data_IF_501379608392
#
_entry.id   IF_501379608392
#
_cell.length_a   1.000
_cell.length_b   1.000
_cell.length_c   1.000
_cell.angle_alpha   90.00
_cell.angle_beta   90.00
_cell.angle_gamma   90.00
#
_symmetry.space_group_name_H-M   'P 1'
#
loop_
_entity.id
_entity.type
_entity.pdbx_description
1 polymer ?
#
# COMPACT_ATOMS: atom_id res chain seq x y z
N UNK A 1 29.45 -6.87 6.30
CA UNK A 1 30.44 -7.26 5.53
C UNK A 1 30.22 -7.68 4.56
N UNK A 2 30.56 -6.55 3.28
CA UNK A 2 30.65 -6.12 1.70
C UNK A 2 31.31 -6.71 1.28
N UNK A 3 31.98 -8.22 2.26
CA UNK A 3 32.97 -8.78 0.83
C UNK A 3 33.08 -9.58 0.38
N UNK A 4 33.08 -9.66 -1.31
CA UNK A 4 32.40 -10.78 -1.77
C UNK A 4 33.09 -12.29 -1.81
N UNK A 5 32.67 -13.42 -1.02
CA UNK A 5 33.21 -14.79 -1.57
C UNK A 5 32.94 -15.42 -2.79
N UNK A 6 34.44 -16.45 -2.96
CA UNK A 6 33.36 -17.39 -3.94
C UNK A 6 32.58 -18.12 -4.22
N UNK A 7 31.99 -17.99 -2.99
CA UNK A 7 30.18 -18.64 -2.64
C UNK A 7 29.03 -17.87 -3.18
N UNK A 8 29.17 -16.78 -3.35
CA UNK A 8 28.02 -15.82 -3.75
C UNK A 8 27.28 -16.19 -4.40
N UNK A 9 25.75 -16.55 -4.56
CA UNK A 9 24.92 -16.06 -5.65
C UNK A 9 25.36 -15.18 -6.83
N UNK A 10 24.62 -14.86 -7.63
CA UNK A 10 24.23 -13.66 -8.81
C UNK A 10 23.49 -12.66 -7.74
N UNK A 11 22.22 -13.17 -7.22
CA UNK A 11 21.44 -12.58 -6.91
C UNK A 11 22.33 -11.68 -5.47
N UNK A 12 23.27 -11.98 -4.81
CA UNK A 12 23.65 -11.84 -3.37
C UNK A 12 24.63 -10.69 -4.03
N UNK A 13 24.96 -10.83 -4.79
CA UNK A 13 26.48 -10.24 -5.66
C UNK A 13 25.54 -9.09 -6.34
N UNK A 14 24.39 -8.94 -6.56
CA UNK A 14 23.20 -7.51 -7.35
C UNK A 14 23.30 -7.30 -5.34
N UNK A 15 22.37 -7.77 -5.13
CA UNK A 15 22.03 -6.97 -3.18
C UNK A 15 23.21 -6.33 -2.59
N UNK A 16 24.38 -6.91 -2.55
CA UNK A 16 25.98 -6.20 -1.91
C UNK A 16 26.27 -5.49 -2.84
N UNK A 17 26.28 -5.10 -4.22
CA UNK A 17 26.43 -4.08 -5.01
C UNK A 17 25.66 -2.79 -4.77
N UNK A 18 24.55 -3.01 -4.56
CA UNK A 18 23.68 -1.85 -4.34
C UNK A 18 23.72 -1.80 -2.93
N UNK A 19 23.61 -2.01 -1.60
CA UNK A 19 23.68 -1.94 -0.40
C UNK A 19 25.21 -1.30 -0.46
N UNK A 20 26.32 -1.45 -0.90
CA UNK A 20 27.31 -0.62 -1.43
C UNK A 20 26.78 0.65 -2.07
N UNK A 21 26.37 0.70 -3.18
CA UNK A 21 25.78 1.72 -3.49
C UNK A 21 24.82 2.73 -2.29
N UNK A 22 24.11 2.35 -1.48
CA UNK A 22 23.22 2.94 -0.37
C UNK A 22 24.43 3.77 0.09
N UNK A 23 25.20 2.81 0.75
CA UNK A 23 26.50 3.47 1.84
C UNK A 23 27.24 5.05 1.13
N UNK A 24 26.99 5.11 -0.36
CA UNK A 24 27.97 5.59 -0.97
C UNK A 24 27.03 7.00 -0.78
N UNK A 25 25.78 6.94 -1.77
CA UNK A 25 24.70 7.51 -1.34
C UNK A 25 24.52 8.59 -0.38
N UNK A 26 23.86 8.10 0.85
CA UNK A 26 23.86 8.27 2.08
C UNK A 26 25.33 9.54 2.93
N UNK A 27 26.52 9.18 2.47
CA UNK A 27 27.52 9.96 2.46
C UNK A 27 27.31 11.73 1.56
N UNK A 28 26.39 12.04 1.23
CA UNK A 28 25.96 12.76 -0.18
C UNK A 28 24.66 13.10 0.10
N UNK A 29 23.68 12.35 -0.04
CA UNK A 29 22.51 12.94 0.03
C UNK A 29 22.35 13.74 1.59
N UNK A 30 21.55 14.86 1.68
CA UNK A 30 20.83 15.79 2.39
C UNK A 30 19.63 15.82 3.26
N UNK A 31 18.58 15.07 2.37
CA UNK A 31 17.06 14.53 2.49
C UNK A 31 17.19 13.06 2.60
N UNK A 32 17.93 12.27 2.21
CA UNK A 32 16.99 10.83 1.92
C UNK A 32 16.16 10.05 1.54
N UNK A 33 15.60 11.18 0.34
CA UNK A 33 14.73 11.11 -0.87
C UNK A 33 15.13 10.02 -1.61
N UNK A 34 14.35 8.49 -1.86
CA UNK A 34 14.84 7.69 -3.02
C UNK A 34 14.74 8.37 -4.32
N UNK A 35 14.32 9.37 -4.42
CA UNK A 35 14.47 10.13 -6.08
C UNK A 35 15.53 10.63 -6.25
N UNK A 36 16.73 11.31 -5.36
CA UNK A 36 17.82 11.29 -5.44
C UNK A 36 18.90 10.39 -6.55
N UNK A 37 17.88 9.17 -6.30
CA UNK A 37 18.62 7.94 -6.41
C UNK A 37 18.75 7.91 -8.31
N UNK A 38 19.84 7.89 -8.81
CA UNK A 38 20.27 7.97 -10.12
C UNK A 38 20.07 6.61 -10.95
N UNK A 39 19.62 5.62 -9.92
CA UNK A 39 19.70 3.62 -10.89
C UNK A 39 18.30 3.35 -9.81
N UNK A 40 17.45 2.53 -10.32
CA UNK A 40 16.36 1.97 -10.04
C UNK A 40 17.18 0.70 -9.06
N UNK A 41 16.17 0.99 -7.63
CA UNK A 41 16.44 0.09 -6.88
C UNK A 41 15.56 -0.82 -6.56
N UNK A 42 15.88 -2.29 -5.91
CA UNK A 42 14.94 -3.54 -6.18
C UNK A 42 14.08 -2.56 -4.45
N UNK A 43 12.71 -3.55 -5.03
CA UNK A 43 11.95 -3.13 -3.73
C UNK A 43 12.07 -3.58 -2.69
N UNK A 44 12.87 -5.04 -2.82
CA UNK A 44 13.20 -5.63 -1.21
C UNK A 44 14.59 -5.38 -0.89
N UNK A 45 15.57 -4.46 -1.41
CA UNK A 45 16.72 -3.72 -0.76
C UNK A 45 16.23 -2.37 -0.26
N UNK A 46 14.93 -1.58 -0.82
CA UNK A 46 14.71 -0.86 -0.24
C UNK A 46 13.91 -0.84 1.02
N UNK A 47 12.88 -1.84 0.83
CA UNK A 47 12.16 -2.09 2.06
C UNK A 47 13.34 -2.60 3.48
N UNK A 48 14.96 -2.79 3.49
CA UNK A 48 15.45 -2.98 4.19
C UNK A 48 16.59 -1.60 4.79
N UNK A 49 16.27 -0.70 3.71
CA UNK A 49 16.91 0.57 4.82
C UNK A 49 15.85 1.79 4.50
N UNK A 50 14.31 1.22 4.16
CA UNK A 50 13.70 2.65 4.56
C UNK A 50 13.35 2.61 5.87
N UNK A 51 12.56 3.55 6.13
CA UNK A 51 11.74 4.00 7.44
C UNK A 51 10.56 3.64 7.56
N UNK A 52 10.20 2.42 8.12
CA UNK A 52 8.09 2.09 8.63
C UNK A 52 8.19 2.56 9.63
N UNK A 53 7.06 3.24 9.77
CA UNK A 53 6.57 3.80 11.21
C UNK A 53 6.42 3.02 12.54
N UNK A 54 5.49 2.26 11.96
CA UNK A 54 5.42 1.06 13.17
C UNK A 54 6.66 0.06 13.74
N UNK A 55 7.62 -0.07 12.87
CA UNK A 55 9.30 -0.21 13.29
C UNK A 55 10.14 0.59 13.51
N UNK A 56 9.70 1.99 13.81
CA UNK A 56 10.64 2.81 14.29
C UNK A 56 10.18 3.16 16.07
N UNK A 57 11.34 3.00 16.38
CA UNK A 57 11.43 3.25 17.43
C UNK A 57 11.57 4.39 18.45
N UNK A 58 11.61 5.91 17.27
CA UNK A 58 11.31 7.40 17.88
C UNK A 58 12.28 7.28 18.07
N UNK A 59 12.16 8.62 19.35
CA UNK A 59 13.28 8.97 20.24
C UNK A 59 14.52 8.17 21.05
N UNK A 60 13.98 6.80 21.06
CA UNK A 60 14.97 5.37 21.62
C UNK A 60 15.62 5.12 20.16
N UNK A 61 15.95 5.73 19.00
CA UNK A 61 16.65 4.74 18.03
C UNK A 61 18.25 5.75 18.40
N UNK A 62 18.90 4.64 18.58
CA UNK A 62 20.39 5.55 18.75
C UNK A 62 20.80 6.41 17.43
N UNK A 63 19.96 6.14 16.03
CA UNK A 63 20.32 7.38 15.17
C UNK A 63 19.08 8.58 14.77
N UNK A 64 18.63 8.96 16.13
CA UNK A 64 17.52 9.57 16.08
C UNK A 64 17.77 10.88 15.44
N UNK A 65 18.71 11.15 16.19
CA UNK A 65 19.35 13.07 15.74
C UNK A 65 19.98 12.83 14.22
N UNK A 66 20.20 11.65 13.78
CA UNK A 66 20.76 11.58 12.24
C UNK A 66 19.77 11.27 11.39
N UNK A 67 18.91 10.90 11.99
CA UNK A 67 17.68 10.47 11.15
C UNK A 67 16.73 11.31 10.00
N UNK A 68 17.01 11.14 8.43
CA UNK A 68 16.68 11.83 7.58
C UNK A 68 14.80 12.17 8.01
N UNK A 69 14.13 11.09 8.45
CA UNK A 69 12.98 10.93 8.54
C UNK A 69 12.72 11.95 10.03
N UNK A 70 13.50 11.84 10.95
CA UNK A 70 13.16 12.73 12.13
C UNK A 70 13.57 14.48 11.69
N UNK A 71 14.69 14.68 10.87
CA UNK A 71 14.66 15.82 10.30
C UNK A 71 13.33 16.37 9.36
N UNK A 72 13.28 15.69 8.48
CA UNK A 72 12.07 15.85 7.70
C UNK A 72 10.44 16.23 8.33
N UNK A 73 10.68 15.67 9.41
CA UNK A 73 9.40 15.76 10.48
C UNK A 73 9.46 17.27 11.11
N UNK A 74 11.23 17.53 11.95
CA UNK A 74 11.06 18.73 12.45
C UNK A 74 10.76 19.86 11.43
N UNK A 75 11.17 19.76 10.47
CA UNK A 75 11.16 21.62 9.01
C UNK A 75 9.40 20.89 8.83
N UNK A 76 8.65 19.81 9.04
CA UNK A 76 7.06 20.10 8.48
C UNK A 76 6.70 20.87 9.96
N UNK A 77 6.66 20.12 11.12
CA UNK A 77 6.45 21.17 12.52
C UNK A 77 6.68 22.72 12.39
N UNK A 78 7.45 23.22 12.07
CA UNK A 78 7.61 24.49 11.68
C UNK A 78 7.42 25.04 10.34
N UNK A 79 6.61 24.46 9.56
CA UNK A 79 5.72 24.74 8.53
C UNK A 79 4.36 25.36 8.77
N UNK A 80 4.00 26.68 8.49
CA UNK A 80 2.77 27.78 8.36
C UNK A 80 1.77 27.32 7.29
N UNK A 81 2.25 26.13 5.86
CA UNK A 81 1.32 25.64 5.08
C UNK A 81 2.48 24.02 4.29
N UNK A 82 1.60 23.18 4.52
CA UNK A 82 2.24 22.01 4.45
C UNK A 82 1.41 21.48 2.91
N UNK A 83 1.87 21.38 1.89
CA UNK A 83 1.87 21.04 0.48
C UNK A 83 1.61 19.11 0.49
N UNK A 84 0.69 18.39 0.30
CA UNK A 84 0.58 17.03 0.36
C UNK A 84 -0.04 16.50 -0.42
N UNK A 85 0.22 15.33 -1.20
CA UNK A 85 -0.69 14.35 -1.36
C UNK A 85 -2.29 13.82 -0.91
N UNK A 86 -3.16 13.40 -1.48
CA UNK A 86 -4.49 13.27 -1.08
C UNK A 86 -4.00 11.82 0.26
N UNK A 87 -3.55 10.94 -0.70
CA UNK A 87 -2.96 9.65 0.36
C UNK A 87 -2.13 9.67 1.45
N UNK A 88 -1.42 10.85 1.37
CA UNK A 88 -1.06 11.04 2.86
C UNK A 88 -1.72 11.46 3.63
N UNK A 89 -2.52 12.73 3.32
CA UNK A 89 -3.76 13.22 3.99
C UNK A 89 -5.03 11.97 5.03
N UNK A 90 -4.99 10.82 3.68
CA UNK A 90 -5.89 10.01 4.68
C UNK A 90 -5.58 8.71 4.98
N UNK A 91 -3.78 8.64 4.56
CA UNK A 91 -2.89 7.82 6.02
C UNK A 91 -2.96 8.60 7.48
N UNK A 92 -2.86 10.09 7.02
CA UNK A 92 -2.42 10.77 8.53
C UNK A 92 -3.72 10.83 9.47
N UNK A 93 -5.06 10.49 8.93
CA UNK A 93 -6.43 10.55 8.95
C UNK A 93 -6.79 9.35 9.69
N UNK A 94 -6.16 7.99 9.45
CA UNK A 94 -6.66 7.01 9.53
C UNK A 94 -5.97 6.88 11.26
N UNK A 95 -4.32 6.85 10.97
CA UNK A 95 -3.85 6.91 12.68
C UNK A 95 -4.62 8.42 13.68
N UNK A 96 -5.01 9.48 13.21
CA UNK A 96 -6.00 10.45 13.56
C UNK A 96 -7.54 9.37 14.49
N UNK A 97 -7.79 8.78 13.72
CA UNK A 97 -9.19 7.72 14.18
C UNK A 97 -8.80 6.96 15.18
N UNK A 98 -7.42 6.26 15.04
CA UNK A 98 -7.43 5.33 16.02
C UNK A 98 -6.90 6.51 17.44
N UNK A 99 -5.84 7.07 17.46
CA UNK A 99 -5.25 7.63 18.24
C UNK A 99 -5.67 9.26 19.06
N UNK A 100 -6.98 9.59 18.62
CA UNK A 100 -7.82 10.86 18.66
C UNK A 100 -6.88 11.97 17.61
N UNK A 101 -8.23 12.87 16.87
CA UNK A 101 -7.58 13.85 16.17
C UNK A 101 -6.24 15.20 16.36
N UNK A 102 -6.03 15.09 17.50
CA UNK A 102 -4.94 15.90 17.99
C UNK A 102 -3.92 15.29 18.20
N UNK A 103 -3.48 13.70 18.23
CA UNK A 103 -2.72 13.32 18.26
C UNK A 103 -1.55 13.74 18.11
N UNK A 104 -0.41 13.90 19.03
CA UNK A 104 0.88 13.73 18.63
C UNK A 104 2.21 12.54 17.78
N UNK A 105 1.12 11.57 17.48
CA UNK A 105 1.64 10.25 16.92
C UNK A 105 1.13 10.23 15.34
N UNK A 106 0.47 11.63 14.75
CA UNK A 106 -0.22 11.71 13.83
C UNK A 106 0.88 11.74 12.49
N UNK A 107 1.12 11.42 10.90
CA UNK A 107 1.94 11.82 10.13
C UNK A 107 1.80 13.19 10.16
N UNK A 108 1.22 14.09 9.98
CA UNK A 108 0.83 15.17 9.58
C UNK A 108 0.82 16.32 11.24
N UNK A 109 1.66 17.46 11.16
CA UNK A 109 1.11 17.91 12.41
C UNK A 109 -0.33 18.46 12.69
N UNK A 110 -0.89 19.06 13.92
CA UNK A 110 -1.89 19.57 13.82
C UNK A 110 -2.32 20.69 12.82
N UNK A 111 -3.54 21.04 12.16
CA UNK A 111 -4.47 21.95 11.28
C UNK A 111 -5.18 22.67 11.69
N UNK A 112 -5.50 23.38 11.43
CA UNK A 112 -6.91 23.81 11.54
C UNK A 112 -7.65 24.17 10.44
N UNK A 113 -6.98 24.22 8.88
CA UNK A 113 -7.84 24.36 7.82
C UNK A 113 -7.21 23.15 7.08
N UNK A 114 -7.92 22.86 6.20
CA UNK A 114 -7.50 21.74 5.05
C UNK A 114 -7.85 22.47 3.88
N UNK A 115 -7.09 22.59 2.31
CA UNK A 115 -7.60 22.66 1.22
C UNK A 115 -7.68 21.42 0.27
N UNK A 116 -8.53 20.75 -0.13
CA UNK A 116 -8.00 20.16 -1.56
C UNK A 116 -8.59 20.88 -2.68
N UNK A 117 -7.39 20.39 -3.18
CA UNK A 117 -7.40 20.82 -5.05
C UNK A 117 -7.43 19.25 -5.37
N UNK A 118 -8.33 19.81 -6.41
CA UNK A 118 -8.29 18.57 -7.66
C UNK A 118 -9.28 17.43 -6.67
N UNK A 119 -10.50 17.93 -5.95
CA UNK A 119 -11.23 18.01 -4.94
C UNK A 119 -11.93 16.80 -5.16
N UNK A 120 -12.65 16.30 -6.85
CA UNK A 120 -13.03 15.41 -7.54
C UNK A 120 -13.02 14.18 -7.24
N UNK A 121 -11.49 13.76 -6.55
CA UNK A 121 -10.83 12.83 -6.66
C UNK A 121 -10.81 12.32 -5.16
N UNK A 122 -11.58 13.34 -4.08
CA UNK A 122 -11.49 12.40 -2.76
C UNK A 122 -12.22 11.71 -2.04
N UNK A 123 -13.32 11.01 -2.76
CA UNK A 123 -14.42 10.34 -2.93
C UNK A 123 -13.83 8.60 -3.01
N UNK A 124 -12.56 8.52 -4.03
CA UNK A 124 -12.17 7.71 -4.49
C UNK A 124 -11.02 7.16 -3.85
N UNK A 125 -10.65 8.56 -3.58
CA UNK A 125 -8.81 8.48 -2.28
C UNK A 125 -9.65 7.66 -1.65
N UNK A 126 -10.63 8.26 -0.73
CA UNK A 126 -11.16 7.81 0.74
C UNK A 126 -11.53 6.46 0.82
N UNK A 127 -11.91 6.35 -0.44
CA UNK A 127 -12.35 4.76 -0.52
C UNK A 127 -11.69 3.82 -0.80
N UNK A 128 -10.69 3.74 -1.53
CA UNK A 128 -9.25 3.19 -1.74
C UNK A 128 -8.85 3.02 -0.32
N UNK A 129 -8.68 4.05 0.64
CA UNK A 129 -8.31 4.35 1.86
C UNK A 129 -8.92 3.11 2.85
N UNK A 130 -10.12 3.15 2.85
CA UNK A 130 -10.93 2.65 3.68
C UNK A 130 -11.20 1.28 3.10
N UNK A 131 -10.53 0.69 2.05
CA UNK A 131 -10.78 -0.63 1.73
C UNK A 131 -9.86 -1.37 2.05
N UNK A 132 -9.92 -2.58 2.99
CA UNK A 132 -9.68 -3.54 3.39
C UNK A 132 -8.91 -4.50 2.11
N UNK A 133 -7.69 -4.82 2.21
CA UNK A 133 -6.91 -5.23 1.16
C UNK A 133 -6.26 -6.44 1.97
N UNK A 134 -6.51 -7.74 1.48
CA UNK A 134 -5.81 -8.57 1.50
C UNK A 134 -4.82 -9.44 0.29
N UNK A 135 -3.32 -9.93 0.20
CA UNK A 135 -3.05 -10.65 -1.10
C UNK A 135 -2.17 -11.59 -0.30
N UNK A 136 -2.32 -12.85 -1.39
CA UNK A 136 -1.87 -13.91 -0.82
C UNK A 136 -0.32 -13.53 -0.78
N UNK A 137 0.45 -12.83 -1.52
CA UNK A 137 1.69 -12.51 -1.44
C UNK A 137 1.61 -11.16 -0.19
N UNK A 138 1.28 -10.35 0.13
CA UNK A 138 1.26 -9.58 1.42
C UNK A 138 1.23 -10.29 2.52
N UNK A 139 0.39 -11.29 2.41
CA UNK A 139 -0.07 -12.47 3.68
C UNK A 139 1.21 -13.15 3.78
N UNK A 140 1.98 -13.91 3.13
CA UNK A 140 3.46 -14.52 3.00
C UNK A 140 4.42 -13.77 3.24
N UNK A 141 4.41 -12.68 3.07
CA UNK A 141 5.51 -11.24 3.23
C UNK A 141 5.43 -11.23 5.00
N UNK A 142 4.19 -10.91 5.30
CA UNK A 142 3.96 -10.65 6.97
C UNK A 142 4.24 -11.68 7.88
N UNK A 143 3.52 -13.23 7.52
CA UNK A 143 4.46 -13.75 8.16
C UNK A 143 5.82 -14.13 7.74
N UNK A 144 6.27 -14.12 6.89
CA UNK A 144 8.07 -14.11 6.68
C UNK A 144 8.48 -13.54 7.46
N UNK A 145 8.25 -11.96 7.60
CA UNK A 145 8.80 -11.20 8.62
C UNK A 145 9.23 -12.10 9.99
N UNK A 146 8.39 -12.85 10.42
CA UNK A 146 8.12 -12.84 11.70
C UNK A 146 9.21 -14.66 11.73
N UNK A 147 9.03 -15.11 10.41
CA UNK A 147 9.86 -16.37 10.57
C UNK A 147 9.66 -16.49 8.94
N UNK A 148 11.06 -17.11 8.14
CA UNK A 148 10.65 -17.35 6.66
C UNK A 148 11.17 -18.80 7.20
N UNK A 149 10.83 -19.79 6.31
CA UNK A 149 10.54 -21.19 5.72
C UNK A 149 11.32 -21.38 4.73
N UNK A 150 10.64 -20.77 3.55
CA UNK A 150 11.33 -20.57 2.33
C UNK A 150 12.28 -20.82 1.45
N UNK A 151 13.48 -19.80 2.11
CA UNK A 151 14.73 -20.11 1.79
C UNK A 151 15.18 -20.78 2.66
N UNK A 152 15.86 -21.44 1.92
CA UNK A 152 17.29 -22.28 2.67
C UNK A 152 18.81 -21.80 2.70
N UNK A 153 18.30 -20.42 2.34
CA UNK A 153 19.57 -19.31 3.02
C UNK A 153 18.87 -18.82 4.31
N UNK A 154 19.64 -18.59 4.51
CA UNK A 154 19.75 -17.75 6.43
C UNK A 154 18.46 -17.38 7.20
N UNK A 155 17.62 -18.02 7.77
CA UNK A 155 16.57 -17.67 8.61
C UNK A 155 17.35 -16.40 9.34
N UNK A 156 18.46 -16.16 9.57
CA UNK A 156 19.44 -15.47 10.56
C UNK A 156 18.33 -13.81 11.06
N UNK A 157 17.94 -13.12 9.78
CA UNK A 157 17.18 -12.00 9.85
C UNK A 157 15.66 -12.06 9.79
N UNK A 158 14.98 -13.42 10.33
CA UNK A 158 13.88 -13.09 10.55
C UNK A 158 13.28 -12.53 12.10
N UNK A 159 12.77 -11.78 12.53
CA UNK A 159 12.67 -11.34 13.96
C UNK A 159 12.73 -12.18 14.98
N UNK A 160 11.76 -13.81 15.15
CA UNK A 160 11.80 -14.51 15.97
C UNK A 160 13.37 -14.69 16.06
N UNK A 161 13.87 -15.38 15.13
CA UNK A 161 15.16 -16.04 15.05
C UNK A 161 16.24 -14.67 16.12
N UNK A 162 16.04 -13.25 16.02
CA UNK A 162 16.83 -12.51 16.36
C UNK A 162 16.52 -12.54 17.75
N UNK A 163 14.89 -12.73 18.47
CA UNK A 163 14.63 -12.58 19.69
C UNK A 163 15.56 -13.55 20.47
N UNK A 164 15.42 -14.95 20.04
CA UNK A 164 15.85 -15.92 19.79
C UNK A 164 17.70 -16.21 20.44
N UNK A 165 17.94 -15.60 19.77
CA UNK A 165 19.57 -14.97 20.03
C UNK A 165 19.94 -14.21 20.93
N UNK A 166 19.01 -13.26 21.23
CA UNK A 166 19.13 -12.35 22.11
C UNK A 166 18.82 -12.84 23.71
N UNK A 167 17.75 -14.05 23.71
CA UNK A 167 17.26 -14.66 24.39
C UNK A 167 18.50 -15.49 25.18
N UNK A 168 19.09 -15.83 24.46
CA UNK A 168 20.30 -17.04 24.28
C UNK A 168 21.10 -16.33 24.62
N UNK A 169 21.76 -14.81 24.85
CA UNK A 169 22.78 -14.28 25.01
C UNK A 169 22.57 -13.79 26.67
N UNK A 170 21.52 -13.75 26.92
CA UNK A 170 20.97 -12.89 27.91
C UNK A 170 20.52 -13.56 29.25
N UNK A 171 19.77 -15.04 28.93
CA UNK A 171 19.42 -15.97 29.53
C UNK A 171 20.56 -16.74 30.59
N UNK A 172 19.75 -17.16 31.94
CA UNK A 172 21.08 -18.49 32.34
C UNK A 172 20.68 -19.54 31.48
N UNK A 173 21.90 -20.60 31.16
CA UNK A 173 22.12 -21.70 30.35
C UNK A 173 20.94 -22.79 30.75
N UNK A 174 20.15 -22.50 32.25
CA UNK A 174 19.28 -23.29 32.62
C UNK A 174 17.82 -23.30 31.73
N UNK A 175 17.80 -22.26 31.21
CA UNK A 175 16.25 -21.44 30.37
C UNK A 175 16.27 -22.08 28.91
N UNK A 176 17.69 -22.25 28.44
CA UNK A 176 17.56 -22.46 26.78
C UNK A 176 16.98 -23.64 26.27
N UNK A 177 16.76 -24.50 27.21
CA UNK A 177 16.27 -25.68 26.43
C UNK A 177 14.23 -25.02 26.45
N UNK A 178 13.91 -24.50 27.37
CA UNK A 178 12.81 -23.80 27.59
C UNK A 178 12.45 -22.98 26.32
N UNK A 179 13.80 -22.01 26.01
CA UNK A 179 13.55 -21.15 24.97
C UNK A 179 13.33 -21.35 23.70
N UNK A 180 14.23 -23.01 23.38
CA UNK A 180 14.30 -23.49 22.18
C UNK A 180 12.88 -24.74 22.03
N UNK A 181 12.22 -24.63 22.72
CA UNK A 181 11.01 -25.48 22.93
C UNK A 181 9.99 -24.38 23.00
N UNK A 182 9.72 -23.42 23.06
CA UNK A 182 9.06 -21.81 22.68
C UNK A 182 9.34 -21.70 21.07
N UNK A 183 10.64 -21.67 20.52
CA UNK A 183 10.90 -21.39 19.00
C UNK A 183 10.11 -22.25 18.42
N UNK A 184 10.60 -24.15 18.54
CA UNK A 184 10.28 -24.81 17.85
C UNK A 184 8.27 -24.89 17.58
N UNK A 185 7.49 -24.14 18.89
CA UNK A 185 6.26 -24.55 18.95
C UNK A 185 5.55 -23.66 18.06
N UNK A 186 6.33 -21.54 18.13
CA UNK A 186 6.38 -21.11 17.29
C UNK A 186 6.42 -21.29 16.07
N UNK A 187 7.49 -21.63 15.55
CA UNK A 187 7.67 -21.85 14.49
C UNK A 187 6.83 -23.02 13.61
N UNK A 188 6.51 -24.23 14.33
CA UNK A 188 5.07 -25.03 14.02
C UNK A 188 4.04 -24.69 13.65
N UNK A 189 3.60 -23.30 14.57
CA UNK A 189 1.68 -22.59 14.92
C UNK A 189 2.55 -21.74 13.70
N UNK A 190 3.12 -20.88 13.33
CA UNK A 190 3.51 -20.29 12.18
C UNK A 190 3.00 -20.86 10.94
N UNK A 191 3.54 -22.29 10.57
CA UNK A 191 3.93 -22.43 9.33
C UNK A 191 2.55 -23.02 9.17
N UNK A 192 1.93 -23.91 10.16
CA UNK A 192 0.53 -24.17 9.82
C UNK A 192 -0.51 -23.14 9.64
N UNK A 193 -0.42 -22.15 10.63
CA UNK A 193 -1.10 -21.47 10.47
C UNK A 193 -1.01 -20.78 8.93
N UNK A 194 0.15 -20.48 8.43
CA UNK A 194 0.28 -19.70 7.40
C UNK A 194 -0.36 -20.44 5.69
N UNK A 195 0.10 -22.06 6.25
CA UNK A 195 -0.21 -23.07 4.68
C UNK A 195 -1.77 -23.33 5.03
N UNK A 196 -2.30 -22.97 6.14
CA UNK A 196 -3.91 -22.98 6.46
C UNK A 196 -4.76 -21.52 5.76
N UNK A 197 -4.18 -20.04 5.83
CA UNK A 197 -4.45 -19.15 5.04
C UNK A 197 -3.98 -19.13 3.43
N UNK A 198 -3.19 -19.60 2.93
CA UNK A 198 -2.50 -19.93 1.76
C UNK A 198 -3.84 -20.79 0.47
N UNK A 199 -4.08 -22.26 1.28
CA UNK A 199 -5.11 -23.32 1.09
C UNK A 199 -5.86 -22.37 1.06
N UNK A 200 -6.71 -21.62 1.62
CA UNK A 200 -8.17 -20.67 1.63
C UNK A 200 -8.03 -19.83 0.29
N UNK A 201 -6.69 -19.27 0.04
CA UNK A 201 -6.44 -18.57 -1.37
C UNK A 201 -6.29 -19.08 -2.53
N UNK A 202 -5.51 -20.44 -2.14
CA UNK A 202 -5.47 -21.17 -3.56
C UNK A 202 -6.91 -21.90 -3.77
N UNK A 203 -7.42 -22.67 -2.91
CA UNK A 203 -8.70 -22.87 -3.26
C UNK A 203 -9.58 -22.00 -4.16
N UNK A 204 -9.49 -21.08 -3.98
CA UNK A 204 -10.59 -19.44 -4.83
C UNK A 204 -9.80 -19.54 -6.17
N UNK A 205 -8.46 -19.46 -5.85
CA UNK A 205 -7.76 -19.49 -7.10
C UNK A 205 -8.10 -21.12 -8.34
N UNK A 206 -7.79 -22.12 -7.36
CA UNK A 206 -8.49 -22.89 -8.19
C UNK A 206 -9.72 -23.38 -9.34
N UNK A 207 -10.50 -22.29 -8.30
CA UNK A 207 -12.15 -22.95 -9.44
C UNK A 207 -11.73 -21.84 -10.65
N UNK A 208 -10.85 -21.20 -11.04
CA UNK A 208 -10.68 -20.10 -11.82
C UNK A 208 -9.48 -20.58 -12.86
N UNK A 209 -8.76 -21.95 -12.78
CA UNK A 209 -7.58 -22.15 -13.37
C UNK A 209 -7.25 -22.43 -14.74
N UNK A 210 -9.17 -22.84 -15.18
CA UNK A 210 -9.37 -23.15 -16.68
C UNK A 210 -10.34 -21.96 -17.47
N UNK A 211 -10.49 -21.19 -16.33
CA UNK A 211 -10.94 -19.65 -16.72
C UNK A 211 -9.88 -19.13 -18.00
N UNK A 212 -10.39 -19.47 -19.45
CA UNK A 212 -9.59 -18.92 -21.01
C UNK A 212 -9.99 -17.17 -21.16
N UNK A 213 -10.36 -16.90 -20.47
CA UNK A 213 -10.45 -15.35 -20.13
C UNK A 213 -9.37 -14.71 -20.31
N UNK A 214 -9.02 -14.13 -20.95
CA UNK A 214 -7.56 -13.21 -20.92
C UNK A 214 -7.35 -12.14 -20.28
N UNK A 215 -6.34 -11.92 -19.07
CA UNK A 215 -6.26 -10.36 -18.36
C UNK A 215 -6.84 -11.18 -16.72
N UNK A 216 -7.19 -10.10 -16.21
CA UNK A 216 -7.36 -10.38 -14.56
C UNK A 216 -9.07 -10.91 -14.47
N UNK A 217 -9.06 -11.40 -13.37
CA UNK A 217 -10.47 -12.24 -13.03
C UNK A 217 -11.20 -11.35 -11.66
N UNK A 218 -12.05 -10.10 -12.20
CA UNK A 218 -12.89 -9.62 -10.78
C UNK A 218 -14.00 -9.89 -10.39
N UNK A 219 -14.26 -10.79 -9.25
CA UNK A 219 -15.53 -11.09 -8.88
C UNK A 219 -15.67 -10.90 -7.83
N UNK A 220 -17.38 -10.47 -7.27
CA UNK A 220 -17.87 -10.28 -5.98
C UNK A 220 -17.95 -11.57 -5.79
N UNK A 221 -17.88 -11.28 -4.05
CA UNK A 221 -17.76 -12.96 -2.75
C UNK A 221 -19.22 -13.01 -2.91
N UNK A 222 -20.08 -12.79 -2.66
CA UNK A 222 -21.55 -13.38 -3.20
C UNK A 222 -21.83 -13.82 -4.25
N UNK A 223 -21.22 -13.36 -5.38
CA UNK A 223 -21.66 -14.49 -6.67
C UNK A 223 -20.84 -15.45 -6.66
N UNK A 224 -19.72 -15.45 -5.72
CA UNK A 224 -19.23 -17.03 -5.30
C UNK A 224 -19.90 -17.74 -4.53
N UNK A 225 -20.54 -17.15 -3.40
CA UNK A 225 -20.95 -17.68 -2.40
C UNK A 225 -22.47 -18.36 -3.17
N UNK A 226 -22.86 -17.58 -4.42
CA UNK A 226 -24.15 -18.29 -4.56
C UNK A 226 -24.12 -19.06 -5.84
N UNK A 227 -23.06 -19.10 -6.39
CA UNK A 227 -22.64 -20.47 -7.78
C UNK A 227 -22.08 -21.78 -7.06
N UNK A 228 -21.51 -21.63 -6.04
CA UNK A 228 -20.57 -22.74 -5.91
C UNK A 228 -20.83 -22.63 -3.99
N UNK A 229 -21.85 -23.19 -3.64
CA UNK A 229 -22.34 -23.22 -2.27
C UNK A 229 -21.91 -24.11 -1.47
N UNK A 230 -21.63 -25.72 -2.39
CA UNK A 230 -21.04 -26.80 -2.33
C UNK A 230 -19.39 -25.94 -1.48
N UNK A 231 -18.52 -25.46 -2.51
CA UNK A 231 -17.53 -25.01 -2.42
C UNK A 231 -17.35 -24.27 -1.55
N UNK A 232 -18.56 -23.04 -1.45
CA UNK A 232 -18.24 -22.01 0.16
C UNK A 232 -18.64 -22.87 1.53
N UNK A 233 -19.04 -24.15 1.77
CA UNK A 233 -19.23 -24.96 2.93
C UNK A 233 -17.50 -25.48 3.53
N UNK A 234 -17.56 -26.49 2.13
CA UNK A 234 -15.98 -27.04 2.17
C UNK A 234 -14.82 -25.26 2.49
N UNK A 235 -15.42 -24.63 2.01
CA UNK A 235 -13.99 -23.14 2.38
C UNK A 235 -14.10 -23.00 3.89
N UNK A 236 -15.43 -22.92 4.56
CA UNK A 236 -15.65 -22.57 5.32
C UNK A 236 -15.46 -23.35 6.76
N UNK A 237 -14.93 -24.74 6.54
CA UNK A 237 -14.40 -25.53 7.52
C UNK A 237 -12.84 -24.97 7.27
N UNK A 238 -12.39 -25.10 6.37
CA UNK A 238 -10.93 -24.87 5.99
C UNK A 238 -10.98 -23.04 7.42
N UNK A 239 -11.65 -22.33 7.11
CA UNK A 239 -11.72 -20.70 7.78
C UNK A 239 -11.88 -21.15 9.18
N UNK A 240 -12.85 -22.18 9.95
CA UNK A 240 -12.70 -22.60 10.68
C UNK A 240 -11.59 -23.07 11.58
N UNK A 241 -10.83 -23.55 10.78
CA UNK A 241 -9.51 -24.04 11.21
C UNK A 241 -8.52 -23.52 11.04
N UNK A 242 -8.49 -22.33 10.17
CA UNK A 242 -7.77 -21.17 10.42
C UNK A 242 -8.04 -20.20 11.36
N UNK A 243 -9.15 -20.16 11.98
CA UNK A 243 -9.56 -19.24 13.30
C UNK A 243 -9.27 -20.01 14.81
N UNK A 244 -8.94 -21.51 14.56
CA UNK A 244 -8.49 -22.21 15.56
C UNK A 244 -7.11 -22.03 15.77
N UNK A 245 -6.39 -22.14 14.40
CA UNK A 245 -4.58 -21.87 14.70
C UNK A 245 -4.18 -20.75 14.97
N UNK A 246 -4.70 -19.74 14.53
CA UNK A 246 -4.86 -17.78 15.12
C UNK A 246 -4.96 -18.23 16.44
N UNK A 247 -6.32 -18.95 17.08
CA UNK A 247 -5.90 -18.60 18.91
C UNK A 247 -5.32 -19.36 19.47
N UNK A 248 -4.49 -20.95 18.40
CA UNK A 248 -3.33 -21.17 19.63
C UNK A 248 -2.09 -20.63 19.29
N UNK A 249 -1.61 -20.06 17.67
CA UNK A 249 -0.84 -18.80 17.75
C UNK A 249 -0.48 -17.57 18.67
N UNK A 250 -1.57 -17.16 19.25
CA UNK A 250 -1.88 -15.49 20.39
C UNK A 250 -1.89 -15.95 21.60
N UNK A 251 -2.53 -17.55 21.53
CA UNK A 251 -1.71 -18.01 23.18
C UNK A 251 -0.52 -18.14 23.46
N UNK A 252 0.04 -18.89 22.41
CA UNK A 252 1.70 -18.79 22.34
C UNK A 252 2.40 -18.11 22.32
N UNK A 253 2.03 -16.93 21.83
CA UNK A 253 2.73 -15.47 21.88
C UNK A 253 2.86 -14.82 23.16
N UNK A 254 1.57 -15.00 23.72
CA UNK A 254 0.75 -14.56 25.35
C UNK A 254 2.12 -15.08 26.41
N UNK A 255 2.15 -16.61 26.07
CA UNK A 255 2.91 -17.02 27.03
C UNK A 255 4.40 -16.63 27.16
N UNK A 256 4.67 -16.36 25.58
CA UNK A 256 6.51 -15.80 25.45
C UNK A 256 6.46 -14.50 25.90
N UNK A 257 5.47 -13.64 25.45
CA UNK A 257 5.86 -11.71 26.55
C UNK A 257 5.71 -12.20 27.70
N UNK A 258 4.73 -12.91 28.67
CA UNK A 258 4.68 -13.09 29.87
C UNK A 258 6.43 -13.89 30.20
N UNK A 259 6.92 -14.54 29.57
CA UNK A 259 8.05 -15.15 29.82
C UNK A 259 9.11 -14.18 29.98
N UNK A 260 9.23 -13.37 28.50
CA UNK A 260 10.53 -12.28 28.39
C UNK A 260 10.08 -10.93 29.93
N UNK A 261 9.08 -10.41 29.77
CA UNK A 261 8.58 -9.78 30.92
C UNK A 261 9.36 -9.88 32.26
N UNK A 262 9.33 -11.64 32.93
CA UNK A 262 10.01 -12.03 33.75
C UNK A 262 11.52 -11.62 34.27
N UNK A 263 12.51 -11.41 32.59
CA UNK A 263 13.35 -11.05 32.59
C UNK A 263 14.16 -9.78 32.61
N UNK A 264 12.90 -8.93 32.62
CA UNK A 264 13.17 -7.42 32.12
C UNK A 264 13.83 -7.18 31.49
N UNK A 265 13.61 -8.05 29.72
CA UNK A 265 14.59 -7.45 28.65
C UNK A 265 13.97 -6.94 27.70
N UNK A 266 13.01 -5.92 28.06
CA UNK A 266 12.23 -4.60 27.21
C UNK A 266 13.20 -3.86 27.69
N UNK A 267 13.51 -3.04 29.02
CA UNK A 267 14.13 -2.57 29.45
C UNK A 267 15.74 -2.08 28.62
N UNK A 268 16.16 -3.26 28.22
CA UNK A 268 17.66 -3.29 27.80
C UNK A 268 17.45 -3.67 26.18
N UNK A 269 16.56 -3.50 25.95
CA UNK A 269 16.75 -3.86 24.45
C UNK A 269 16.96 -2.83 23.47
N UNK A 270 18.43 -2.46 23.57
CA UNK A 270 19.16 -1.52 22.98
C UNK A 270 19.24 -1.32 21.26
N UNK A 271 18.12 -2.47 20.84
CA UNK A 271 18.73 -2.54 19.43
C UNK A 271 17.04 -2.74 18.95
N UNK A 272 16.00 -2.60 19.60
CA UNK A 272 14.39 -2.60 19.83
C UNK A 272 13.83 -4.07 19.03
N UNK A 273 15.16 -5.08 19.31
CA UNK A 273 14.64 -6.67 18.59
C UNK A 273 13.43 -6.85 19.12
N UNK A 274 13.06 -6.91 20.43
CA UNK A 274 11.47 -7.09 20.80
C UNK A 274 11.08 -6.79 20.56
N UNK A 275 10.86 -5.17 20.68
CA UNK A 275 9.53 -3.65 19.61
C UNK A 275 9.76 -4.27 18.20
N UNK A 276 10.63 -4.99 17.63
CA UNK A 276 10.18 -5.21 16.56
C UNK A 276 9.18 -6.13 16.27
N UNK A 277 9.46 -7.35 17.17
CA UNK A 277 8.71 -9.10 17.04
C UNK A 277 7.70 -9.01 17.25
N UNK A 278 7.83 -7.96 18.19
CA UNK A 278 5.84 -7.55 18.91
C UNK A 278 5.16 -6.90 17.34
N UNK A 279 5.78 -5.78 17.06
CA UNK A 279 5.28 -4.82 15.87
C UNK A 279 5.06 -5.87 14.19
N UNK A 280 5.32 -6.91 14.41
CA UNK A 280 5.27 -7.91 13.31
C UNK A 280 4.00 -8.66 13.58
N UNK A 281 3.75 -9.18 15.13
CA UNK A 281 2.65 -10.07 15.50
C UNK A 281 1.54 -8.95 15.20
N UNK A 282 1.62 -7.49 15.90
CA UNK A 282 0.42 -6.57 15.25
C UNK A 282 -0.21 -6.83 13.89
N UNK A 283 1.32 -6.19 13.31
CA UNK A 283 0.45 -6.96 11.04
C UNK A 283 -0.14 -8.21 11.16
N UNK A 284 0.68 -9.31 11.61
CA UNK A 284 -0.42 -9.98 11.55
C UNK A 284 -1.78 -10.25 11.73
N UNK A 285 -1.60 -9.66 13.19
CA UNK A 285 -2.54 -9.61 13.75
C UNK A 285 -3.76 -8.96 12.89
N UNK A 286 -3.86 -7.72 12.64
CA UNK A 286 -4.91 -6.85 11.51
C UNK A 286 -4.58 -7.39 10.00
N UNK A 287 -3.64 -8.62 9.78
CA UNK A 287 -3.97 -9.18 8.61
C UNK A 287 -5.35 -10.29 8.72
N UNK A 288 -4.80 -11.04 9.93
CA UNK A 288 -5.79 -11.88 10.16
C UNK A 288 -6.97 -11.57 10.46
N UNK A 289 -7.53 -10.68 10.94
CA UNK A 289 -8.96 -9.79 11.46
C UNK A 289 -9.18 -8.97 10.15
N UNK A 290 -8.69 -8.71 9.17
CA UNK A 290 -8.78 -7.72 7.47
C UNK A 290 -9.33 -9.14 7.16
N UNK A 291 -8.55 -10.07 7.13
CA UNK A 291 -8.97 -11.49 5.99
C UNK A 291 -10.19 -12.20 6.56
N UNK A 292 -10.24 -12.63 8.03
CA UNK A 292 -11.12 -13.00 8.53
C UNK A 292 -13.27 -12.33 8.02
N UNK A 293 -12.70 -10.80 8.46
CA UNK A 293 -13.61 -9.74 7.64
C UNK A 293 -13.92 -10.02 6.71
N UNK A 294 -13.25 -10.00 5.64
CA UNK A 294 -13.13 -9.99 4.08
C UNK A 294 -14.59 -11.58 3.79
N UNK A 295 -13.75 -12.81 4.57
CA UNK A 295 -14.37 -13.94 4.11
C UNK A 295 -15.82 -14.08 4.80
N UNK A 296 -16.08 -13.63 5.71
CA UNK A 296 -17.36 -13.60 6.23
C UNK A 296 -18.25 -12.79 5.53
N UNK A 297 -17.78 -11.38 4.69
CA UNK A 297 -18.79 -10.63 3.77
C UNK A 297 -19.82 -10.48 4.79
N UNK A 298 -20.56 -10.49 5.90
CA UNK A 298 -21.53 -9.91 6.13
C UNK A 298 -22.36 -8.86 7.03
N UNK A 299 -21.11 -7.70 6.48
CA UNK A 299 -21.23 -6.28 7.25
C UNK A 299 -21.94 -5.23 6.56
N UNK A 300 -22.74 -5.00 6.65
CA UNK A 300 -23.49 -4.06 5.40
C UNK A 300 -22.84 -2.90 5.40
N UNK A 301 -23.39 -2.11 4.03
CA UNK A 301 -22.10 -1.09 3.64
C UNK A 301 -20.76 -1.30 3.14
N UNK A 302 -20.55 -2.68 3.03
CA UNK A 302 -19.49 -2.85 1.83
C UNK A 302 -19.34 -4.03 0.57
N UNK A 303 -18.89 -3.85 -0.07
CA UNK A 303 -18.58 -4.66 -1.27
C UNK A 303 -17.63 -6.03 -1.40
N UNK A 304 -17.46 -6.67 -0.92
CA UNK A 304 -16.90 -7.73 -0.66
C UNK A 304 -16.25 -8.47 -2.40
N UNK A 305 -15.60 -8.22 -2.49
CA UNK A 305 -14.37 -8.64 -3.99
C UNK A 305 -13.48 -9.51 -3.87
N UNK A 306 -12.79 -10.07 -5.07
CA UNK A 306 -11.54 -10.99 -5.02
C UNK A 306 -11.24 -10.39 -6.54
N UNK A 307 -9.56 -10.56 -6.59
CA UNK A 307 -8.84 -10.11 -7.89
C UNK A 307 -8.30 -11.25 -8.29
N UNK A 308 -8.14 -12.11 -9.17
CA UNK A 308 -6.74 -13.18 -9.87
C UNK A 308 -6.18 -12.69 -10.60
N UNK A 309 -5.27 -12.52 -10.26
CA UNK A 309 -3.92 -12.12 -11.48
C UNK A 309 -3.74 -12.70 -12.96
N UNK A 310 -4.15 -12.19 -13.79
CA UNK A 310 -3.45 -13.28 -15.28
C UNK A 310 -2.50 -14.40 -14.96
N UNK A 311 -1.66 -14.48 -14.32
CA UNK A 311 -1.29 -15.91 -14.64
C UNK A 311 -1.37 -16.89 -13.18
N UNK A 312 -2.95 -16.08 -12.69
CA UNK A 312 -3.68 -17.23 -11.68
C UNK A 312 -2.43 -17.83 -10.41
N UNK A 313 -1.45 -16.62 -10.38
CA UNK A 313 -0.63 -17.59 -9.26
C UNK A 313 -0.95 -16.29 -8.05
N UNK A 314 -1.76 -14.82 -7.84
CA UNK A 314 -1.62 -13.91 -6.76
C UNK A 314 -3.32 -13.83 -6.86
N UNK A 315 -3.96 -13.59 -5.46
CA UNK A 315 -4.95 -13.83 -5.45
C UNK A 315 -5.28 -12.10 -4.69
N UNK A 316 -6.16 -11.13 -4.66
CA UNK A 316 -6.45 -10.11 -3.41
C UNK A 316 -7.94 -9.91 -3.40
N UNK A 317 -7.92 -10.49 -2.20
CA UNK A 317 -9.29 -10.30 -1.46
C UNK A 317 -9.28 -8.35 -0.77
N UNK A 318 -10.40 -8.42 -1.03
CA UNK A 318 -11.41 -6.87 -0.69
C UNK A 318 -12.22 -6.50 0.03
N UNK A 319 -12.71 -5.66 0.83
CA UNK A 319 -13.84 -5.18 1.35
C UNK A 319 -13.62 -3.52 1.03
N UNK A 320 -14.61 -3.36 0.03
CA UNK A 320 -15.00 -2.04 -0.09
C UNK A 320 -15.94 -1.19 0.81
N UNK A 321 -16.10 -0.47 1.19
CA UNK A 321 -17.08 0.54 1.81
C UNK A 321 -17.94 1.29 0.42
N UNK A 322 -19.20 0.84 0.45
CA UNK A 322 -19.97 1.36 -0.82
C UNK A 322 -20.17 2.77 -0.48
N UNK A 323 -20.40 3.34 1.36
CA UNK A 323 -20.67 5.17 1.08
C UNK A 323 -19.87 5.20 2.13
N UNK A 324 -18.47 6.07 1.23
CA UNK A 324 -17.35 6.55 2.54
C UNK A 324 -18.27 8.31 3.47
N UNK A 325 -18.94 8.40 3.15
CA UNK A 325 -19.50 9.52 4.16
C UNK A 325 -19.74 9.75 5.54
N UNK A 326 -19.75 8.23 6.00
CA UNK A 326 -20.00 8.49 7.26
C UNK A 326 -18.80 8.15 7.94
N UNK A 327 -17.52 7.74 7.83
CA UNK A 327 -15.98 7.72 8.01
C UNK A 327 -15.83 9.00 7.60
N UNK A 328 -16.13 9.96 6.39
CA UNK A 328 -15.63 11.46 6.27
C UNK A 328 -16.34 12.17 7.34
N UNK A 329 -17.65 12.22 7.77
CA UNK A 329 -18.24 12.81 8.75
C UNK A 329 -17.42 12.95 9.90
N UNK A 330 -17.56 11.62 10.32
CA UNK A 330 -16.65 10.80 11.59
C UNK A 330 -15.67 11.22 12.18
N UNK A 331 -14.17 11.45 11.32
CA UNK A 331 -13.26 11.69 10.65
C UNK A 331 -12.45 12.73 10.78
N UNK A 332 -13.37 13.56 9.80
CA UNK A 332 -12.65 14.66 8.93
C UNK A 332 -13.62 15.79 9.23
N UNK A 333 -15.48 16.09 9.23
CA UNK A 333 -15.80 16.89 8.84
C UNK A 333 -16.56 17.34 10.08
N UNK A 334 -16.68 16.44 11.11
CA UNK A 334 -17.18 16.49 12.53
C UNK A 334 -15.67 17.79 13.19
N UNK A 335 -14.50 17.33 12.87
CA UNK A 335 -12.94 17.40 13.78
C UNK A 335 -12.89 18.78 13.01
N UNK A 336 -12.70 19.41 12.05
CA UNK A 336 -12.46 20.19 11.21
C UNK A 336 -13.54 21.62 11.14
N UNK A 337 -13.66 22.62 11.34
CA UNK A 337 -14.38 23.62 11.17
C UNK A 337 -14.20 24.68 9.60
N UNK A 338 -12.74 24.25 8.63
CA UNK A 338 -12.39 24.89 8.10
C UNK A 338 -12.34 24.49 6.85
N UNK A 339 -13.13 23.60 5.79
CA UNK A 339 -12.64 22.95 5.05
C UNK A 339 -13.13 23.39 3.54
N UNK A 340 -12.20 23.35 2.21
CA UNK A 340 -12.34 24.15 1.07
C UNK A 340 -11.86 23.00 0.38
N UNK A 341 -12.88 22.78 -0.71
CA UNK A 341 -13.07 21.82 -2.05
C UNK A 341 -12.33 22.87 -3.13
N UNK A 342 -11.71 22.60 -4.01
CA UNK A 342 -11.45 23.21 -5.20
C UNK A 342 -11.43 22.40 -6.34
N UNK A 343 -11.89 22.42 -7.30
CA UNK A 343 -11.82 21.56 -9.07
C UNK A 343 -12.40 22.31 -10.07
N UNK A 344 -12.15 21.85 -11.07
CA UNK A 344 -12.77 21.90 -12.45
C UNK A 344 -14.52 21.73 -12.51
N UNK A 345 -14.30 20.43 -11.73
CA UNK A 345 -15.24 19.60 -12.09
C UNK A 345 -16.30 18.75 -11.09
N UNK A 346 -16.54 19.93 -9.69
CA UNK A 346 -17.22 19.96 -8.64
C UNK A 346 -19.01 19.82 -8.86
N UNK A 347 -19.23 20.86 -9.71
CA UNK A 347 -20.70 21.15 -10.11
C UNK A 347 -21.00 20.66 -11.86
N UNK A 348 -22.27 20.03 -11.68
CA UNK A 348 -23.03 19.61 -12.67
C UNK A 348 -24.31 20.26 -12.92
N UNK A 349 -24.48 20.88 -14.21
CA UNK A 349 -25.51 21.94 -14.08
C UNK A 349 -25.54 22.99 -13.15
N UNK A 350 -24.38 23.63 -13.13
CA UNK A 350 -24.25 24.85 -12.04
C UNK A 350 -24.86 24.56 -10.68
N UNK A 351 -24.45 22.96 -10.45
CA UNK A 351 -24.77 22.41 -8.69
C UNK A 351 -24.15 21.26 -8.60
N UNK A 352 -23.49 21.58 -6.90
CA UNK A 352 -22.78 20.90 -6.21
C UNK A 352 -23.87 19.64 -5.55
N UNK A 353 -24.63 19.28 -6.18
CA UNK A 353 -25.37 18.53 -5.64
C UNK A 353 -25.33 17.13 -5.37
N UNK A 354 -24.27 16.29 -6.57
CA UNK A 354 -23.77 15.23 -6.49
C UNK A 354 -22.36 14.96 -5.70
N UNK A 355 -21.54 15.54 -5.78
CA UNK A 355 -20.49 16.15 -4.98
C UNK A 355 -20.68 16.18 -3.28
N UNK A 356 -21.90 16.45 -3.25
CA UNK A 356 -22.04 17.11 -1.64
C UNK A 356 -23.14 15.36 -1.46
N UNK A 357 -23.75 14.90 -1.83
CA UNK A 357 -23.95 13.51 -1.97
C UNK A 357 -23.07 12.29 -1.68
N UNK A 358 -22.19 12.33 -2.13
CA UNK A 358 -20.92 11.61 -2.19
C UNK A 358 -19.67 11.50 -1.53
N UNK A 359 -20.14 12.73 -0.48
CA UNK A 359 -19.03 13.40 0.52
C UNK A 359 -19.76 13.10 1.91
N UNK A 360 -21.14 12.97 1.92
CA UNK A 360 -22.09 13.23 2.62
C UNK A 360 -21.96 14.75 3.17
N UNK A 361 -21.82 15.31 2.71
CA UNK A 361 -21.68 17.07 3.28
C UNK A 361 -23.29 17.79 3.36
N UNK A 362 -24.34 17.05 2.41
CA UNK A 362 -25.75 17.05 2.53
C UNK A 362 -25.80 16.69 4.41
N UNK A 363 -25.19 15.85 4.69
CA UNK A 363 -25.76 15.22 6.36
C UNK A 363 -24.81 16.28 7.23
N UNK A 364 -24.29 17.04 6.89
CA UNK A 364 -23.57 17.69 8.17
C UNK A 364 -24.58 18.92 8.09
N UNK A 365 -24.71 19.52 9.74
CA UNK A 365 -25.13 20.64 10.15
C UNK A 365 -24.20 22.01 10.09
N UNK A 366 -23.21 21.89 9.06
CA UNK A 366 -22.33 23.00 9.35
C UNK A 366 -22.61 23.99 8.13
N UNK A 367 -22.36 24.84 7.73
CA UNK A 367 -22.77 26.12 6.99
C UNK A 367 -21.79 25.61 5.45
N UNK A 368 -22.30 25.53 4.56
CA UNK A 368 -21.55 25.45 3.57
C UNK A 368 -22.13 26.51 2.59
N UNK A 369 -20.91 26.80 1.49
CA UNK A 369 -20.73 27.90 0.74
C UNK A 369 -20.38 27.48 -0.53
N UNK A 370 -20.85 27.55 -1.71
CA UNK A 370 -20.77 26.81 -3.02
C UNK A 370 -20.42 28.34 -3.80
N UNK A 371 -19.86 28.37 -4.61
CA UNK A 371 -19.18 29.40 -5.04
C UNK A 371 -18.56 28.50 -7.03
N UNK A 372 -19.34 28.85 -8.03
CA UNK A 372 -18.41 28.81 -9.36
C UNK A 372 -17.95 30.28 -9.91
N UNK A 373 -16.43 29.86 -10.33
CA UNK A 373 -15.98 31.21 -10.88
C UNK A 373 -15.55 30.33 -12.43
N UNK A 374 -15.89 30.87 -13.18
CA UNK A 374 -15.89 30.94 -14.50
C UNK A 374 -14.68 31.10 -14.98
N UNK A 375 -14.16 29.84 -16.36
CA UNK A 375 -12.67 30.31 -16.79
C UNK A 375 -12.50 31.27 -17.08
N UNK A 376 -11.41 32.22 -17.17
CA UNK A 376 -10.84 33.29 -17.77
C UNK A 376 -11.17 33.38 -19.12
N UNK A 377 -10.66 31.99 -19.81
CA UNK A 377 -10.81 32.24 -21.43
C UNK A 377 -11.62 32.00 -21.96
N UNK A 378 -11.43 32.63 -23.38
CA UNK A 378 -12.81 32.77 -24.36
C UNK A 378 -12.14 31.71 -24.83
N UNK A 379 -13.10 30.60 -24.83
CA UNK A 379 -12.53 29.31 -25.76
C UNK A 379 -13.67 29.38 -26.82
N UNK A 380 -14.42 29.88 -27.37
CA UNK A 380 -14.62 30.53 -28.83
C UNK A 380 -13.59 30.72 -29.89
N UNK A 381 -12.68 31.60 -29.00
CA UNK A 381 -12.05 32.47 -29.70
C UNK A 381 -10.40 31.60 -29.72
N UNK A 382 -10.15 31.02 -28.40
CA UNK A 382 -8.67 30.43 -28.11
C UNK A 382 -8.58 29.27 -28.29
N UNK A 383 -10.03 28.28 -28.84
CA UNK A 383 -9.94 26.53 -28.82
C UNK A 383 -10.33 26.49 -29.81
N UNK A 384 -9.27 25.56 -30.89
CA UNK A 384 -9.91 24.67 -31.72
C UNK A 384 -9.94 22.96 -31.97
N UNK A 385 -11.04 22.51 -32.12
CA UNK A 385 -11.28 21.34 -31.59
C UNK A 385 -11.09 20.81 -33.40
N UNK A 386 -10.27 19.38 -33.58
CA UNK A 386 -10.26 18.74 -34.73
C UNK A 386 -10.59 17.21 -33.91
N UNK A 387 -11.62 16.66 -35.02
CA UNK A 387 -11.81 15.31 -34.86
C UNK A 387 -11.86 14.72 -35.78
N UNK A 388 -10.69 13.85 -36.67
CA UNK A 388 -10.86 12.84 -37.39
C UNK A 388 -11.91 12.02 -38.17
N UNK A 389 -12.17 11.81 -39.16
CA UNK A 389 -13.53 11.58 -39.35
C UNK A 389 -13.00 9.48 -40.23
N UNK A 390 -12.47 9.74 -40.60
CA UNK A 390 -11.33 8.47 -41.45
C UNK A 390 -10.81 7.62 -40.65
N UNK A 391 -10.58 7.47 -39.09
CA UNK A 391 -10.00 6.58 -38.19
C UNK A 391 -10.65 4.80 -38.22
N UNK A 392 -9.94 4.07 -37.70
CA UNK A 392 -10.56 3.29 -37.38
C UNK A 392 -11.47 2.98 -36.48
N UNK A 393 -12.26 2.25 -35.30
CA UNK A 393 -12.70 1.40 -34.58
C UNK A 393 -11.90 1.16 -33.54
N UNK A 394 -11.72 1.48 -32.35
CA UNK A 394 -10.81 1.60 -31.06
C UNK A 394 -10.30 0.18 -31.14
N UNK A 395 -11.38 -0.97 -31.24
CA UNK A 395 -11.56 -2.22 -31.36
C UNK A 395 -10.39 -3.16 -32.63
N UNK A 396 -10.28 -2.09 -33.69
CA UNK A 396 -9.32 -3.00 -34.49
C UNK A 396 -7.72 -2.74 -33.96
N UNK A 397 -7.56 -3.67 -34.80
CA UNK A 397 -5.79 -3.99 -34.54
C UNK A 397 -4.87 -2.96 -35.29
N UNK A 398 -5.62 -2.16 -36.47
CA UNK A 398 -4.65 -1.14 -36.63
C UNK A 398 -5.16 0.20 -35.95
N UNK A 399 -6.13 0.22 -35.52
CA UNK A 399 -6.03 1.45 -34.89
C UNK A 399 -5.27 2.71 -34.30
N UNK A 400 -4.26 2.20 -33.41
CA UNK A 400 -2.98 2.45 -32.76
C UNK A 400 -1.97 2.64 -34.20
N UNK A 401 -2.00 2.06 -35.01
CA UNK A 401 -1.34 2.93 -36.47
C UNK A 401 -1.94 3.95 -36.82
N UNK A 402 -3.52 3.97 -37.43
CA UNK A 402 -3.92 5.08 -37.70
C UNK A 402 -3.48 6.61 -36.71
N UNK A 403 -3.93 6.22 -35.65
CA UNK A 403 -3.67 6.97 -34.25
C UNK A 403 -2.11 7.53 -34.44
N UNK A 404 -1.30 6.99 -34.19
CA UNK A 404 0.29 6.98 -34.68
C UNK A 404 0.90 7.99 -35.72
N UNK A 405 -0.17 8.03 -36.77
CA UNK A 405 -0.10 9.12 -38.30
C UNK A 405 -0.68 9.97 -37.66
N UNK A 406 -1.24 10.62 -37.32
CA UNK A 406 -2.18 11.71 -36.84
C UNK A 406 -1.52 12.62 -35.47
N UNK A 407 -0.84 12.04 -35.02
CA UNK A 407 0.17 11.89 -33.93
C UNK A 407 0.92 12.59 -34.17
N UNK A 408 2.00 12.38 -35.51
CA UNK A 408 3.32 12.50 -36.12
C UNK A 408 2.91 13.77 -36.55
N UNK A 409 1.82 14.22 -37.51
CA UNK A 409 1.11 14.85 -37.91
C UNK A 409 1.19 16.39 -36.64
N UNK A 410 0.26 15.95 -35.83
CA UNK A 410 0.33 17.09 -34.75
C UNK A 410 1.50 17.74 -33.98
N UNK A 411 2.33 16.88 -33.96
CA UNK A 411 3.88 17.22 -33.44
C UNK A 411 4.58 17.74 -34.55
N UNK A 412 4.70 17.83 -35.70
CA UNK A 412 5.32 18.34 -36.69
C UNK A 412 4.78 19.89 -36.78
N UNK A 413 3.56 19.55 -37.14
CA UNK A 413 2.16 21.15 -37.06
C UNK A 413 2.64 21.77 -36.11
N UNK A 414 2.41 21.53 -34.66
CA UNK A 414 3.15 21.87 -33.70
C UNK A 414 4.44 22.51 -32.79
N UNK A 415 5.51 22.08 -34.05
CA UNK A 415 6.68 21.98 -33.74
C UNK A 415 7.17 21.13 -32.09
N UNK A 416 6.35 20.21 -31.63
CA UNK A 416 6.94 19.65 -30.57
C UNK A 416 6.20 20.35 -29.29
N UNK A 417 5.77 21.32 -29.29
CA UNK A 417 4.19 21.71 -28.28
C UNK A 417 3.02 21.67 -27.96
N UNK A 418 3.48 20.58 -27.77
CA UNK A 418 1.71 19.59 -27.86
C UNK A 418 1.91 18.62 -26.87
N UNK A 419 0.98 18.18 -25.67
CA UNK A 419 0.34 17.28 -24.97
C UNK A 419 0.03 15.95 -25.44
N UNK A 420 0.45 14.77 -25.35
CA UNK A 420 -0.41 13.88 -26.07
C UNK A 420 -0.75 12.84 -24.65
N UNK A 421 -1.92 12.95 -24.68
CA UNK A 421 -2.81 12.53 -23.84
C UNK A 421 -3.24 11.19 -23.88
N UNK A 422 -3.23 9.66 -23.38
CA UNK A 422 -3.58 8.30 -23.47
C UNK A 422 -4.79 7.92 -22.58
N UNK A 423 -5.61 7.08 -22.84
CA UNK A 423 -7.01 6.64 -22.17
C UNK A 423 -5.92 5.04 -21.62
N UNK A 424 -4.77 4.71 -21.83
CA UNK A 424 -4.29 3.47 -21.64
C UNK A 424 -2.68 3.52 -21.61
N UNK A 425 -1.79 2.86 -20.78
CA UNK A 425 0.05 2.94 -20.86
C UNK A 425 0.31 2.35 -21.82
N UNK A 426 -0.43 1.14 -22.63
CA UNK A 426 0.06 -0.14 -23.05
C UNK A 426 -0.41 0.90 -25.00
N UNK A 427 -1.20 2.04 -24.64
CA UNK A 427 -1.43 2.57 -26.09
C UNK A 427 -0.28 3.81 -25.96
N UNK A 428 -0.18 4.32 -25.38
CA UNK A 428 1.12 5.26 -24.86
C UNK A 428 2.26 4.83 -25.54
N UNK A 429 2.70 3.86 -24.88
CA UNK A 429 3.71 3.01 -24.93
C UNK A 429 4.03 2.84 -26.60
N UNK A 430 3.04 2.20 -27.28
CA UNK A 430 2.78 1.63 -28.40
C UNK A 430 3.14 2.72 -29.47
N UNK A 431 2.38 3.84 -29.42
CA UNK A 431 2.95 5.78 -30.22
C UNK A 431 3.96 5.80 -29.99
N UNK A 432 4.58 5.92 -28.54
CA UNK A 432 6.06 6.21 -28.43
C UNK A 432 7.01 5.46 -29.04
N UNK A 433 7.30 4.19 -28.93
CA UNK A 433 7.84 3.06 -29.20
C UNK A 433 8.10 3.27 -31.33
N UNK A 434 7.18 3.96 -31.27
CA UNK A 434 6.75 4.41 -32.98
C UNK A 434 7.32 5.70 -33.31
N UNK A 435 6.65 6.74 -32.72
CA UNK A 435 6.96 8.19 -33.04
C UNK A 435 8.38 8.47 -32.80
N UNK A 436 9.30 7.75 -31.68
CA UNK A 436 10.72 7.69 -31.33
C UNK A 436 11.70 7.61 -32.61
N UNK A 437 10.81 6.49 -33.45
CA UNK A 437 11.96 6.51 -34.83
C UNK A 437 12.05 7.05 -35.84
N UNK A 438 10.81 8.52 -36.07
CA UNK A 438 10.66 9.30 -36.79
C UNK A 438 11.23 10.45 -36.25
N UNK A 439 11.76 11.01 -35.21
CA UNK A 439 11.70 11.46 -34.87
C UNK A 439 13.27 12.49 -33.90
N UNK A 440 14.09 13.06 -34.22
CA UNK A 440 15.62 13.14 -33.34
C UNK A 440 15.39 13.79 -32.40
N UNK A 441 15.36 13.05 -30.83
CA UNK A 441 14.98 13.37 -29.77
C UNK A 441 15.40 15.00 -29.01
N UNK A 442 17.01 15.45 -30.09
CA UNK A 442 17.52 16.27 -29.81
C UNK A 442 16.95 17.60 -30.84
N UNK A 443 15.73 17.40 -31.59
CA UNK A 443 15.63 18.65 -32.14
C UNK A 443 14.06 18.95 -31.66
N UNK A 444 13.33 17.90 -30.36
CA UNK A 444 12.52 18.48 -30.14
C UNK A 444 12.09 18.24 -28.38
N UNK A 445 13.44 19.04 -27.97
CA UNK A 445 13.27 18.85 -26.56
C UNK A 445 12.62 20.15 -25.76
#
# INVERSE_FOLDING_TARGET
>A
STVETEKDTEEERIEKKQIKTFVDWDKITEVGDRNELKYEVSYKIWEKVNCESDLCNGSKCPYYNDCYFFKARKDINEADLLIVNHHMFFADLAIRQEAGFHTNYSILPNYDIVVFDEAHNIEDTARNYFTYEISKFNFGRIVGNIYNNRTKIDNSNSSLIKVMRLLNERLPQEEYIKTDEFKEEMINNLNTFYEKGVEILDKIIALYLNDFRSGEIKLRIDVLKNKNKQFWNELENVKNNFKDLYAKLIKKLREFKNYIEKFDLEENDDNGIIFDFEKYFDRLKECYENFIFILNSNEEGYVYWFQIDKNRTNIKLYATPFDVSNQLNENLFDKLDKIIFTSATLAVDEKFKYFKESLGLDKIKKKIIEKIINSPFDYEKQMQVYIPEDTLEPNDIYFLDDVEEYLEKTIKATQGNCFLLFTSYSSMEYCYKKLIQHFDIFKYN
#
